data_IF_578914804611
#
_entry.id   IF_578914804611
#
_cell.length_a   1.000
_cell.length_b   1.000
_cell.length_c   1.000
_cell.angle_alpha   90.00
_cell.angle_beta   90.00
_cell.angle_gamma   90.00
#
_symmetry.space_group_name_H-M   'P 1'
#
loop_
_entity.id
_entity.type
_entity.pdbx_description
1 polymer ?
#
# COMPACT_ATOMS: atom_id res chain seq x y z
N UNK A 1 -5.05 -25.47 -3.99
CA UNK A 1 -3.97 -25.12 -4.73
C UNK A 1 -3.68 -23.93 -4.70
N UNK A 2 -2.41 -23.30 -4.98
CA UNK A 2 -2.55 -22.01 -5.46
C UNK A 2 -2.38 -21.66 -7.13
N UNK A 3 -3.13 -20.57 -7.32
CA UNK A 3 -3.66 -20.06 -8.22
C UNK A 3 -2.24 -19.43 -9.20
N UNK A 4 -1.76 -19.91 -10.03
CA UNK A 4 -0.58 -19.76 -10.65
C UNK A 4 -0.24 -18.07 -10.84
N UNK A 5 -1.22 -17.38 -11.06
CA UNK A 5 -1.68 -15.71 -11.90
C UNK A 5 -1.38 -15.25 -9.54
N UNK A 6 -1.55 -16.14 -8.89
CA UNK A 6 -1.17 -15.65 -7.50
C UNK A 6 0.25 -15.51 -7.36
N UNK A 7 0.59 -16.85 -7.89
CA UNK A 7 2.60 -17.04 -8.01
C UNK A 7 3.18 -16.20 -8.59
N UNK A 8 2.47 -15.52 -9.94
CA UNK A 8 3.33 -14.62 -10.21
C UNK A 8 3.40 -13.51 -9.85
N UNK A 9 2.33 -12.95 -9.51
CA UNK A 9 1.99 -11.82 -8.69
C UNK A 9 3.11 -11.74 -7.43
N UNK A 10 3.40 -12.51 -6.28
CA UNK A 10 4.28 -12.79 -5.83
C UNK A 10 5.71 -12.68 -6.26
N UNK A 11 5.98 -13.37 -6.89
CA UNK A 11 7.19 -13.14 -8.05
C UNK A 11 7.47 -11.52 -8.05
N UNK A 12 6.59 -11.16 -8.64
CA UNK A 12 6.85 -9.93 -9.74
C UNK A 12 6.57 -8.82 -8.95
N UNK A 13 6.20 -9.00 -7.49
CA UNK A 13 6.31 -8.21 -6.43
C UNK A 13 7.87 -8.34 -5.96
N UNK A 14 8.19 -9.52 -5.60
CA UNK A 14 9.43 -9.40 -5.03
C UNK A 14 10.64 -9.67 -6.16
N UNK A 15 10.49 -8.92 -7.17
CA UNK A 15 10.63 -8.69 -8.57
C UNK A 15 11.29 -6.94 -8.33
N UNK A 16 10.25 -6.56 -8.17
CA UNK A 16 9.86 -4.64 -7.99
C UNK A 16 10.71 -4.42 -6.55
N UNK A 17 10.53 -4.87 -5.74
CA UNK A 17 11.53 -5.42 -4.13
C UNK A 17 12.71 -5.08 -4.59
N UNK A 18 13.04 -6.18 -5.03
CA UNK A 18 14.73 -6.47 -5.64
C UNK A 18 15.31 -5.03 -6.11
N UNK A 19 14.38 -4.88 -7.16
CA UNK A 19 15.26 -3.10 -7.91
C UNK A 19 14.95 -2.21 -7.30
N UNK A 20 13.71 -2.08 -6.12
CA UNK A 20 13.51 -0.57 -5.23
C UNK A 20 14.39 -0.96 -3.85
N UNK A 21 15.21 -1.79 -3.39
CA UNK A 21 15.88 -2.44 -2.22
C UNK A 21 16.94 -1.24 -2.27
N UNK A 22 17.50 -0.99 -3.47
CA UNK A 22 19.21 0.17 -3.14
C UNK A 22 18.61 1.88 -3.56
N UNK A 23 17.02 2.26 -3.54
CA UNK A 23 16.73 3.35 -3.34
C UNK A 23 15.97 4.08 -1.76
N UNK A 24 15.77 3.08 -1.02
CA UNK A 24 15.95 3.03 0.90
C UNK A 24 15.70 2.08 1.23
N UNK A 25 16.53 2.27 2.42
CA UNK A 25 16.59 1.38 3.79
C UNK A 25 15.01 0.51 3.81
N UNK A 26 14.15 1.18 3.60
CA UNK A 26 12.73 0.55 4.18
C UNK A 26 12.54 -0.44 3.36
N UNK A 27 12.90 -0.69 1.93
CA UNK A 27 12.68 -1.49 0.85
C UNK A 27 13.37 -2.84 0.82
N UNK A 28 14.82 -2.53 1.19
CA UNK A 28 15.65 -3.38 1.70
C UNK A 28 15.96 -4.24 2.87
N UNK A 29 14.94 -3.63 3.95
CA UNK A 29 14.61 -4.96 5.12
C UNK A 29 13.28 -5.09 4.78
N UNK A 30 12.57 -4.92 3.69
CA UNK A 30 11.34 -5.96 3.52
C UNK A 30 12.23 -6.96 2.62
N UNK A 31 12.07 -6.33 1.44
CA UNK A 31 13.38 -7.43 0.47
C UNK A 31 13.48 -8.70 1.17
N UNK A 32 14.47 -8.24 2.32
CA UNK A 32 14.91 -9.50 3.19
C UNK A 32 14.39 -9.90 4.10
N UNK A 33 13.13 -9.59 4.54
CA UNK A 33 12.26 -10.26 5.62
C UNK A 33 11.46 -10.69 4.67
N UNK A 34 10.88 -10.23 3.48
CA UNK A 34 10.24 -11.75 2.62
C UNK A 34 10.85 -12.72 2.29
N UNK A 35 12.36 -12.09 1.42
CA UNK A 35 13.42 -13.78 1.39
C UNK A 35 13.34 -15.09 2.41
N UNK A 36 13.04 -14.27 3.39
CA UNK A 36 12.78 -15.68 5.01
C UNK A 36 11.53 -15.99 5.06
N UNK A 37 10.39 -15.99 4.24
CA UNK A 37 9.42 -16.77 4.56
C UNK A 37 9.51 -17.82 4.11
N UNK A 38 8.81 -18.54 5.02
CA UNK A 38 9.15 -20.66 4.48
C UNK A 38 8.17 -20.36 3.26
N UNK A 39 6.90 -19.68 3.01
CA UNK A 39 6.09 -19.51 1.84
C UNK A 39 6.59 -19.43 0.64
N UNK A 40 7.67 -18.41 1.12
CA UNK A 40 8.37 -18.67 -0.51
C UNK A 40 9.25 -19.72 -1.34
N UNK A 41 9.22 -20.65 -0.65
CA UNK A 41 9.82 -22.11 -0.68
C UNK A 41 9.02 -22.62 -1.77
N UNK A 42 7.49 -22.64 -1.04
CA UNK A 42 6.35 -23.23 -2.16
C UNK A 42 5.97 -22.57 -3.68
N UNK A 43 6.18 -20.90 -3.45
CA UNK A 43 6.01 -20.34 -4.10
C UNK A 43 6.67 -20.56 -5.65
N UNK A 44 8.02 -20.65 -5.12
CA UNK A 44 9.09 -20.89 -6.00
C UNK A 44 9.22 -22.58 -6.65
N UNK A 45 8.97 -23.51 -5.73
CA UNK A 45 8.44 -24.71 -6.13
C UNK A 45 7.85 -24.41 -7.12
N UNK A 46 6.42 -24.15 -7.00
CA UNK A 46 5.63 -24.11 -7.90
C UNK A 46 5.94 -23.44 -9.35
N UNK A 47 6.31 -22.17 -9.32
CA UNK A 47 6.99 -21.56 -10.61
C UNK A 47 7.85 -22.01 -11.44
N UNK A 48 8.91 -23.29 -10.48
CA UNK A 48 9.81 -23.89 -11.68
C UNK A 48 9.03 -25.09 -12.07
N UNK A 49 8.32 -25.84 -11.37
CA UNK A 49 7.45 -26.40 -12.03
C UNK A 49 6.63 -26.49 -12.88
N UNK A 50 5.59 -25.44 -12.76
CA UNK A 50 4.34 -25.07 -13.28
C UNK A 50 4.16 -24.11 -13.85
N UNK A 51 5.23 -22.59 -13.98
CA UNK A 51 5.50 -21.45 -14.40
C UNK A 51 5.40 -21.70 -16.04
N UNK A 52 5.25 -20.32 -17.15
CA UNK A 52 6.42 -20.36 -18.48
C UNK A 52 7.45 -20.03 -18.20
N UNK A 53 7.95 -19.81 -18.99
CA UNK A 53 9.89 -19.74 -19.47
C UNK A 53 10.11 -17.70 -18.41
N UNK A 54 8.98 -17.34 -18.70
CA UNK A 54 8.94 -15.85 -17.51
C UNK A 54 9.31 -15.85 -16.12
N UNK A 55 8.05 -16.48 -15.96
CA UNK A 55 8.14 -17.11 -14.67
C UNK A 55 9.08 -18.05 -14.00
N UNK A 56 9.49 -19.29 -14.77
CA UNK A 56 10.72 -20.27 -14.28
C UNK A 56 11.77 -18.93 -14.40
N UNK A 57 11.77 -17.84 -15.48
CA UNK A 57 13.42 -17.10 -15.30
C UNK A 57 13.59 -16.53 -13.71
N UNK A 58 12.45 -15.79 -14.06
CA UNK A 58 11.86 -14.77 -12.33
C UNK A 58 11.93 -15.82 -11.19
N UNK A 59 11.63 -16.93 -11.20
CA UNK A 59 12.12 -17.96 -10.29
C UNK A 59 13.23 -17.96 -9.60
N UNK A 60 13.80 -18.30 -10.81
CA UNK A 60 15.40 -18.41 -10.93
C UNK A 60 16.17 -17.68 -10.42
N UNK A 61 15.99 -16.44 -11.03
CA UNK A 61 17.36 -14.71 -10.23
C UNK A 61 16.63 -14.71 -8.83
N UNK A 62 15.16 -14.73 -8.90
CA UNK A 62 15.01 -15.02 -7.22
C UNK A 62 15.96 -15.60 -6.04
N UNK A 63 15.64 -17.08 -6.86
CA UNK A 63 16.56 -18.39 -5.97
C UNK A 63 18.36 -18.00 -5.58
N UNK A 64 18.58 -17.02 -6.92
CA UNK A 64 20.09 -16.64 -6.19
C UNK A 64 20.36 -15.94 -5.64
N UNK A 65 19.24 -14.63 -5.23
CA UNK A 65 19.60 -14.14 -3.84
C UNK A 65 18.85 -15.18 -2.50
N UNK A 66 17.89 -15.58 -2.56
CA UNK A 66 17.30 -16.75 -1.57
C UNK A 66 18.64 -17.38 -1.10
N UNK A 67 19.37 -17.79 -2.01
CA UNK A 67 20.63 -19.07 -1.75
C UNK A 67 21.87 -18.24 -1.00
N UNK A 68 21.73 -16.87 -0.99
CA UNK A 68 22.58 -16.01 -0.14
C UNK A 68 22.37 -16.10 1.42
N UNK A 69 21.02 -16.16 2.17
CA UNK A 69 20.80 -16.50 3.09
C UNK A 69 21.44 -17.76 3.96
N UNK A 70 21.99 -18.04 5.20
CA UNK A 70 22.65 -18.92 5.52
C UNK A 70 21.32 -20.26 5.98
N UNK A 71 20.59 -19.94 5.84
CA UNK A 71 19.67 -20.52 6.41
C UNK A 71 18.34 -21.07 5.22
N UNK A 72 18.43 -20.33 4.26
CA UNK A 72 17.54 -20.76 3.18
C UNK A 72 17.31 -22.38 2.80
N UNK A 73 16.04 -22.83 2.67
CA UNK A 73 15.75 -24.48 3.00
C UNK A 73 16.08 -24.92 1.52
N UNK A 74 17.03 -24.79 0.76
CA UNK A 74 17.74 -25.63 -0.80
C UNK A 74 16.67 -26.76 -0.87
N UNK A 75 16.90 -27.71 0.39
CA UNK A 75 16.75 -28.63 0.25
C UNK A 75 15.26 -29.30 -0.19
N UNK A 76 14.64 -28.64 0.82
CA UNK A 76 13.48 -28.66 0.78
C UNK A 76 12.31 -28.25 -0.66
N UNK A 77 13.20 -27.17 -1.07
CA UNK A 77 12.64 -26.44 -2.32
C UNK A 77 12.80 -27.63 -3.63
N UNK A 78 14.58 -28.52 -3.08
CA UNK A 78 14.41 -29.69 -4.31
C UNK A 78 13.47 -30.69 -4.05
N UNK A 79 13.15 -31.70 -2.75
CA UNK A 79 12.09 -32.23 -2.29
C UNK A 79 10.81 -32.43 -2.81
N UNK A 80 10.68 -30.59 -3.11
CA UNK A 80 9.16 -30.17 -3.66
C UNK A 80 9.02 -30.15 -5.22
N UNK A 81 10.46 -30.08 -6.00
CA UNK A 81 10.53 -29.93 -7.41
C UNK A 81 10.12 -31.12 -7.72
N UNK A 82 11.37 -32.22 -7.02
CA UNK A 82 10.95 -33.68 -7.39
C UNK A 82 9.96 -34.03 -7.15
N UNK A 83 9.00 -33.39 -6.06
CA UNK A 83 7.60 -34.71 -5.45
C UNK A 83 6.44 -33.58 -6.52
N UNK A 84 6.94 -32.68 -7.38
CA UNK A 84 5.88 -32.09 -8.79
C UNK A 84 6.45 -32.45 -10.16
N UNK A 85 7.47 -33.11 -10.31
CA UNK A 85 8.16 -33.82 -11.46
C UNK A 85 7.50 -35.47 -11.32
N UNK A 86 7.05 -35.81 -10.00
CA UNK A 86 6.46 -37.02 -9.95
C UNK A 86 5.20 -36.98 -10.18
N UNK A 87 4.70 -35.93 -9.88
CA UNK A 87 3.66 -35.34 -10.17
C UNK A 87 3.33 -34.84 -11.94
N UNK A 88 3.87 -34.80 -12.31
CA UNK A 88 3.69 -34.40 -13.77
C UNK A 88 4.18 -35.65 -14.70
N UNK A 89 5.00 -36.62 -14.27
CA UNK A 89 4.84 -37.79 -14.59
C UNK A 89 3.99 -38.46 -14.95
N UNK A 90 2.91 -38.60 -13.53
CA UNK A 90 1.59 -39.53 -13.58
C UNK A 90 1.08 -38.91 -14.85
N UNK A 91 0.56 -37.16 -14.68
CA UNK A 91 -0.35 -36.31 -15.46
C UNK A 91 0.27 -36.58 -16.79
N UNK A 92 1.22 -36.80 -17.74
CA UNK A 92 1.64 -37.47 -18.57
C UNK A 92 1.15 -39.21 -19.19
N UNK A 93 1.61 -40.16 -18.04
CA UNK A 93 0.90 -41.19 -18.08
C UNK A 93 -0.26 -42.17 -17.28
N UNK A 94 -1.08 -41.04 -16.77
CA UNK A 94 -2.45 -40.76 -16.43
C UNK A 94 -3.02 -40.72 -17.87
N UNK A 95 -2.90 -40.38 -18.60
CA UNK A 95 -3.68 -40.64 -19.78
C UNK A 95 -3.55 -42.24 -20.14
N UNK A 96 -3.27 -42.74 -19.44
CA UNK A 96 -3.50 -44.26 -19.96
C UNK A 96 -3.45 -44.72 -18.53
N UNK A 97 -4.60 -45.67 -17.82
CA UNK A 97 -5.01 -46.24 -16.75
C UNK A 97 -4.96 -44.79 -15.63
N UNK A 98 -5.66 -45.51 -14.14
CA UNK A 98 -7.31 -46.31 -14.44
C UNK A 98 -7.90 -45.55 -12.80
N UNK A 99 -8.65 -46.43 -12.79
CA UNK A 99 -10.28 -46.19 -11.69
C UNK A 99 -9.36 -45.22 -10.31
N UNK A 100 -10.92 -45.11 -9.94
CA UNK A 100 -11.09 -44.73 -8.59
C UNK A 100 -10.99 -46.15 -7.49
N UNK A 101 -11.24 -46.54 -6.12
CA UNK A 101 -12.38 -45.30 -5.39
C UNK A 101 -11.25 -45.37 -3.75
N UNK A 102 -12.22 -43.78 -2.84
CA UNK A 102 -12.68 -44.23 -1.58
C UNK A 102 -12.32 -45.26 -0.82
N UNK A 103 -11.40 -44.16 0.85
CA UNK A 103 -11.92 -45.23 1.88
C UNK A 103 -11.95 -43.54 3.42
N UNK A 104 -12.27 -43.44 4.16
CA UNK A 104 -13.29 -44.18 5.93
C UNK A 104 -12.27 -44.59 6.13
N UNK A 105 -12.41 -44.71 7.99
CA UNK A 105 -13.58 -44.33 8.76
C UNK A 105 -13.03 -44.74 10.08
N UNK A 106 -13.67 -44.42 11.38
CA UNK A 106 -14.74 -44.15 11.79
C UNK A 106 -14.64 -43.73 13.49
N UNK A 107 -15.18 -42.83 14.15
CA UNK A 107 -15.82 -43.52 15.64
C UNK A 107 -15.02 -43.12 16.90
N UNK A 108 -14.76 -42.80 18.10
CA UNK A 108 -15.95 -42.87 19.28
C UNK A 108 -15.20 -42.25 20.50
N UNK A 109 -15.71 -42.82 21.78
CA UNK A 109 -16.85 -42.29 22.45
C UNK A 109 -16.70 -42.16 24.37
N UNK A 110 -18.03 -41.73 24.78
CA UNK A 110 -18.19 -42.01 26.35
C UNK A 110 -17.45 -41.85 27.60
N UNK A 111 -17.63 -41.65 28.62
CA UNK A 111 -18.55 -41.10 29.38
C UNK A 111 -18.23 -40.58 30.55
N UNK A 112 -19.18 -39.78 31.63
CA UNK A 112 -19.13 -39.14 32.99
C UNK A 112 -19.04 -40.02 34.35
N UNK A 113 -18.96 -39.00 35.61
CA UNK A 113 -19.38 -39.54 37.06
C UNK A 113 -20.06 -38.36 37.92
N UNK A 114 -20.20 -38.69 38.58
CA UNK A 114 -21.60 -37.84 39.59
C UNK A 114 -21.24 -37.27 40.99
N UNK A 115 -21.51 -36.89 41.62
CA UNK A 115 -22.21 -36.26 42.99
C UNK A 115 -21.64 -37.10 43.62
N UNK A 116 -21.25 -36.40 45.33
CA UNK A 116 -22.57 -35.66 46.72
C UNK A 116 -21.30 -34.67 47.82
N UNK A 117 -22.11 -34.07 48.03
CA UNK A 117 -21.43 -33.24 49.03
C UNK A 117 -21.68 -33.95 50.68
N UNK A 118 -21.95 -32.98 52.10
CA UNK A 118 -21.51 -31.72 52.26
C UNK A 118 -21.12 -31.56 54.01
N UNK A 119 -20.48 -30.74 54.00
CA UNK A 119 -21.33 -29.74 55.84
C UNK A 119 -20.94 -28.29 56.30
N UNK A 120 -21.45 -27.81 56.83
CA UNK A 120 -21.09 -26.55 57.38
C UNK A 120 -21.02 -26.25 58.91
N UNK A 121 -20.36 -25.45 59.70
CA UNK A 121 -20.12 -24.47 60.56
C UNK A 121 -18.91 -24.80 61.68
N UNK A 122 -18.15 -23.73 62.04
CA UNK A 122 -18.30 -22.65 63.77
C UNK A 122 -17.45 -21.59 63.66
N UNK A 123 -18.15 -20.66 64.05
CA UNK A 123 -17.72 -19.01 64.13
C UNK A 123 -17.25 -19.10 65.40
N UNK A 124 -15.71 -19.84 65.75
CA UNK A 124 -15.26 -19.34 66.88
C UNK A 124 -13.69 -18.49 67.42
N UNK A 125 -13.70 -17.28 67.56
CA UNK A 125 -12.26 -16.04 67.89
C UNK A 125 -13.32 -14.63 67.49
N UNK A 126 -13.57 -14.05 69.18
CA UNK A 126 -13.58 -12.57 69.15
C UNK A 126 -13.64 -12.46 70.67
N UNK A 127 -13.21 -13.21 71.92
CA UNK A 127 -13.39 -12.96 73.09
C UNK A 127 -12.34 -11.85 73.62
N UNK A 128 -10.82 -11.83 73.29
CA UNK A 128 -9.88 -11.04 73.68
C UNK A 128 -10.11 -9.94 73.71
N UNK A 129 -10.72 -9.25 72.49
CA UNK A 129 -10.24 -7.95 72.39
C UNK A 129 -11.15 -7.11 73.64
N UNK A 130 -12.98 -7.92 73.89
CA UNK A 130 -13.95 -7.75 74.71
C UNK A 130 -13.35 -7.49 76.23
N UNK A 131 -11.95 -8.17 76.71
CA UNK A 131 -11.69 -8.28 77.93
C UNK A 131 -10.39 -7.17 78.28
N UNK A 132 -9.79 -6.84 77.07
CA UNK A 132 -8.37 -5.69 76.69
C UNK A 132 -9.16 -4.81 77.27
N UNK A 133 -10.22 -4.08 76.56
CA UNK A 133 -11.36 -3.08 76.77
C UNK A 133 -11.87 -2.93 78.34
N UNK A 134 -11.85 -3.91 78.16
CA UNK A 134 -12.50 -3.83 79.92
C UNK A 134 -11.56 -3.25 81.01
N UNK A 135 -10.48 -4.40 80.72
CA UNK A 135 -9.36 -3.82 81.64
C UNK A 135 -8.89 -2.85 81.31
N UNK A 136 -9.02 -1.89 80.39
CA UNK A 136 -8.37 -0.70 79.89
C UNK A 136 -9.63 0.21 80.94
N UNK A 137 -10.95 0.04 81.04
CA UNK A 137 -11.65 1.13 81.60
C UNK A 137 -11.11 1.53 82.92
N UNK A 138 -11.34 0.01 83.56
CA UNK A 138 -11.69 -0.18 85.37
C UNK A 138 -10.07 0.69 85.35
N UNK A 139 -9.07 -0.02 84.63
CA UNK A 139 -7.30 1.17 85.05
C UNK A 139 -7.72 2.82 84.80
N UNK A 140 -8.20 2.92 83.68
CA UNK A 140 -8.94 4.45 83.87
C UNK A 140 -9.11 5.05 84.61
N UNK A 141 -10.79 4.27 85.28
CA UNK A 141 -11.42 4.40 86.39
C UNK A 141 -10.44 4.60 87.53
N UNK A 142 -9.26 3.50 87.88
CA UNK A 142 -8.24 3.48 88.93
C UNK A 142 -7.34 4.50 89.08
N UNK A 143 -7.25 5.31 87.30
CA UNK A 143 -5.86 5.82 88.03
C UNK A 143 -6.23 7.57 87.61
N UNK A 144 -7.74 7.41 88.55
CA UNK A 144 -8.31 8.84 88.57
C UNK A 144 -9.00 9.80 87.39
N UNK A 145 -9.77 8.66 86.48
CA UNK A 145 -10.94 9.41 85.25
C UNK A 145 -11.62 10.12 85.94
N UNK A 146 -11.64 11.36 85.63
CA UNK A 146 -12.64 11.88 85.85
C UNK A 146 -14.51 12.30 85.60
N UNK A 147 -14.93 11.50 86.82
CA UNK A 147 -16.89 10.93 86.51
C UNK A 147 -17.82 11.83 86.19
N UNK A 148 -17.21 12.97 85.53
CA UNK A 148 -18.17 13.60 84.83
C UNK A 148 -18.74 13.34 83.46
N UNK A 149 -17.72 13.33 82.42
CA UNK A 149 -17.69 13.47 81.26
C UNK A 149 -18.24 11.41 80.90
N UNK A 150 -17.89 10.49 81.72
CA UNK A 150 -18.37 9.37 81.60
C UNK A 150 -19.90 9.60 82.07
N UNK A 151 -20.76 8.29 81.32
CA UNK A 151 -22.27 8.13 82.01
C UNK A 151 -21.96 7.33 82.70
N UNK A 152 -22.75 7.65 84.09
CA UNK A 152 -23.15 7.04 84.98
C UNK A 152 -23.20 5.42 84.76
N UNK A 153 -24.56 5.15 83.90
CA UNK A 153 -24.73 3.73 83.34
C UNK A 153 -23.59 3.24 82.63
N UNK A 154 -22.17 3.65 81.82
CA UNK A 154 -21.03 3.05 81.89
C UNK A 154 -20.14 2.35 82.70
N UNK A 155 -20.48 2.86 83.67
CA UNK A 155 -19.36 2.84 85.12
C UNK A 155 -20.44 1.45 85.67
N UNK A 156 -21.72 2.05 85.70
CA UNK A 156 -22.26 0.67 86.53
C UNK A 156 -21.91 -0.52 85.82
N UNK A 157 -22.71 -0.42 84.22
CA UNK A 157 -22.14 -1.53 82.99
C UNK A 157 -21.14 -2.43 83.50
N UNK A 158 -19.69 -1.55 83.53
CA UNK A 158 -18.71 -2.00 83.71
C UNK A 158 -18.41 -2.87 85.08
N UNK A 159 -19.44 -2.47 86.22
CA UNK A 159 -19.21 -3.32 87.50
C UNK A 159 -20.13 -4.37 87.64
N UNK A 160 -21.07 -4.32 86.57
CA UNK A 160 -22.18 -5.27 86.50
C UNK A 160 -21.51 -6.11 85.47
N UNK A 161 -21.22 -6.43 85.10
CA UNK A 161 -20.52 -7.01 83.35
C UNK A 161 -19.14 -7.55 84.57
N UNK A 162 -18.44 -6.81 85.98
CA UNK A 162 -17.19 -7.26 86.79
C UNK A 162 -17.75 -8.27 87.48
N UNK A 163 -19.34 -8.26 88.20
CA UNK A 163 -19.84 -8.81 88.85
C UNK A 163 -19.99 -10.59 88.15
N UNK A 164 -20.50 -10.05 87.29
CA UNK A 164 -20.75 -11.32 86.50
C UNK A 164 -19.81 -12.49 86.33
N UNK A 165 -18.84 -11.70 85.80
CA UNK A 165 -17.39 -12.13 85.66
C UNK A 165 -17.00 -13.15 86.73
N UNK A 166 -17.01 -12.40 88.03
CA UNK A 166 -16.55 -12.80 89.11
C UNK A 166 -17.44 -14.30 89.90
N UNK A 167 -18.89 -13.94 89.53
CA UNK A 167 -19.75 -15.21 89.92
C UNK A 167 -19.68 -16.21 88.71
N UNK A 168 -19.45 -16.20 87.72
CA UNK A 168 -18.76 -17.15 86.99
C UNK A 168 -17.90 -17.96 87.06
N UNK A 169 -16.45 -16.94 87.81
CA UNK A 169 -15.18 -17.39 88.19
C UNK A 169 -15.18 -18.48 89.87
N UNK A 170 -16.44 -17.91 90.08
CA UNK A 170 -16.57 -18.43 91.69
C UNK A 170 -17.34 -19.71 91.76
N UNK A 171 -18.41 -19.89 90.59
CA UNK A 171 -18.92 -21.64 90.28
C UNK A 171 -17.67 -22.00 89.29
N UNK A 172 -17.52 -21.59 88.30
CA UNK A 172 -16.09 -21.93 88.32
C UNK A 172 -14.91 -23.03 89.41
N UNK A 173 -14.61 -22.43 90.25
CA UNK A 173 -13.91 -22.35 91.60
C UNK A 173 -14.70 -23.64 92.56
N UNK A 174 -15.75 -23.31 92.71
CA UNK A 174 -16.54 -23.97 93.20
C UNK A 174 -16.82 -25.92 92.83
N UNK A 175 -16.84 -25.37 91.71
CA UNK A 175 -16.22 -27.47 90.34
C UNK A 175 -15.06 -27.74 90.46
N UNK A 176 -14.21 -26.70 90.35
CA UNK A 176 -13.09 -27.27 90.87
C UNK A 176 -12.64 -27.90 92.00
N UNK A 177 -13.37 -26.90 93.40
CA UNK A 177 -12.93 -28.12 94.36
C UNK A 177 -14.26 -29.38 94.36
N UNK A 178 -15.07 -29.14 94.10
CA UNK A 178 -16.04 -30.16 94.01
C UNK A 178 -15.14 -31.39 93.53
N UNK A 179 -14.64 -31.35 92.18
CA UNK A 179 -13.88 -31.91 91.41
C UNK A 179 -12.96 -32.45 92.13
N UNK A 180 -11.95 -31.93 92.90
CA UNK A 180 -11.01 -31.83 93.69
C UNK A 180 -11.07 -33.02 95.05
N UNK A 181 -12.20 -32.65 95.35
CA UNK A 181 -12.85 -33.00 96.39
C UNK A 181 -13.30 -34.66 96.49
N UNK A 182 -13.52 -34.68 95.37
CA UNK A 182 -13.78 -36.45 94.68
C UNK A 182 -12.85 -37.04 94.24
N UNK A 183 -12.02 -36.45 93.57
CA UNK A 183 -10.39 -36.86 93.18
C UNK A 183 -9.82 -37.49 94.47
N UNK A 184 -9.92 -36.45 96.07
CA UNK A 184 -9.28 -36.79 96.92
C UNK A 184 -9.84 -37.97 97.69
N UNK A 185 -11.21 -38.22 97.23
CA UNK A 185 -12.16 -39.41 98.11
C UNK A 185 -11.88 -40.54 97.29
N UNK A 186 -11.56 -40.25 95.93
CA UNK A 186 -11.24 -41.49 95.34
C UNK A 186 -10.32 -41.62 95.99
N UNK A 187 -9.02 -41.11 95.95
CA UNK A 187 -7.22 -41.26 96.28
C UNK A 187 -7.18 -41.67 97.26
N UNK A 188 -8.18 -41.56 98.40
CA UNK A 188 -8.51 -42.40 99.37
C UNK A 188 -9.08 -43.61 99.56
N UNK A 189 -9.89 -43.84 98.82
CA UNK A 189 -10.58 -45.17 98.82
C UNK A 189 -9.56 -45.72 98.00
N UNK A 190 -8.92 -45.60 97.28
CA UNK A 190 -7.75 -46.24 96.68
C UNK A 190 -6.44 -46.81 97.88
N UNK A 191 -6.22 -45.47 98.45
CA UNK A 191 -5.30 -46.01 99.86
C UNK A 191 -5.89 -46.86 100.86
N UNK A 192 -7.24 -47.12 100.81
CA UNK A 192 -7.59 -47.63 102.09
C UNK A 192 -8.03 -48.82 101.38
N UNK A 193 -7.61 -49.46 100.05
CA UNK A 193 -8.25 -50.90 99.49
C UNK A 193 -7.10 -51.18 100.04
N UNK A 194 -7.40 -52.12 100.94
CA UNK A 194 -6.00 -53.16 101.07
C UNK A 194 -5.26 -54.25 100.17
N UNK A 195 -4.24 -54.04 99.87
CA UNK A 195 -3.60 -54.57 98.76
C UNK A 195 -3.47 -56.55 99.22
N UNK A 196 -4.73 -56.66 99.19
CA UNK A 196 -4.92 -58.35 99.23
C UNK A 196 -4.85 -59.27 97.83
N UNK A 197 -3.38 -59.63 97.22
CA UNK A 197 -3.52 -60.32 96.40
C UNK A 197 -3.35 -59.75 95.04
N UNK A 198 -3.58 -59.30 94.49
CA UNK A 198 -3.84 -58.45 93.14
C UNK A 198 -2.71 -57.33 92.99
N UNK A 199 -1.24 -58.08 92.02
CA UNK A 199 -0.17 -57.15 91.63
C UNK A 199 0.22 -57.48 90.52
N UNK A 200 0.74 -59.12 90.24
CA UNK A 200 1.71 -59.56 88.99
C UNK A 200 0.44 -59.54 87.31
N UNK A 201 -1.14 -59.86 87.42
CA UNK A 201 -1.81 -59.55 86.59
C UNK A 201 -1.79 -58.06 86.31
N UNK A 202 -2.04 -56.96 87.57
CA UNK A 202 -2.28 -55.95 87.63
C UNK A 202 -0.99 -55.30 86.53
N UNK A 203 0.15 -55.39 86.99
CA UNK A 203 1.82 -55.48 86.60
C UNK A 203 1.88 -55.63 85.20
N UNK A 204 1.33 -56.74 84.91
CA UNK A 204 1.10 -57.21 83.32
C UNK A 204 0.64 -56.50 82.30
N UNK A 205 -0.59 -56.19 82.89
CA UNK A 205 -1.85 -55.06 82.01
C UNK A 205 -1.23 -53.71 82.14
N UNK A 206 -0.08 -52.91 82.98
CA UNK A 206 0.29 -51.93 83.29
C UNK A 206 1.25 -52.33 82.35
N UNK A 207 2.55 -52.87 82.38
CA UNK A 207 3.82 -53.64 81.29
C UNK A 207 3.03 -53.47 79.99
N UNK A 208 1.98 -54.46 79.53
CA UNK A 208 0.82 -54.25 78.28
C UNK A 208 0.45 -53.02 77.83
N UNK A 209 -0.23 -51.67 78.78
CA UNK A 209 -0.58 -50.66 78.63
C UNK A 209 0.25 -49.81 77.99
N UNK A 210 1.85 -49.87 78.89
CA UNK A 210 3.13 -48.86 79.02
C UNK A 210 3.05 -48.99 76.96
N UNK A 211 3.38 -50.60 76.60
CA UNK A 211 3.78 -50.78 75.35
C UNK A 211 2.65 -50.78 74.20
N UNK A 212 1.30 -50.32 74.73
CA UNK A 212 0.94 -50.44 73.97
C UNK A 212 1.01 -48.63 73.86
N UNK A 213 0.37 -48.06 74.84
CA UNK A 213 1.12 -46.24 74.35
C UNK A 213 2.05 -45.93 73.73
N UNK A 214 3.54 -46.67 74.18
CA UNK A 214 4.72 -46.56 72.95
C UNK A 214 4.69 -46.95 71.75
N UNK A 215 3.78 -47.79 71.49
CA UNK A 215 3.53 -48.36 69.71
C UNK A 215 2.61 -47.16 69.36
N UNK A 216 1.29 -46.99 70.39
CA UNK A 216 0.66 -45.86 69.79
C UNK A 216 1.43 -44.10 69.30
N UNK A 217 2.23 -44.23 70.25
CA UNK A 217 3.09 -43.04 70.47
C UNK A 217 3.97 -42.89 68.66
N UNK A 218 4.50 -44.35 68.92
CA UNK A 218 5.09 -44.24 67.98
C UNK A 218 4.68 -44.03 65.71
N UNK A 219 3.53 -44.56 66.10
CA UNK A 219 2.49 -44.58 65.12
C UNK A 219 1.90 -42.82 65.13
N UNK A 220 2.02 -42.22 66.07
CA UNK A 220 1.39 -40.99 66.11
C UNK A 220 2.84 -39.88 65.14
N UNK A 221 3.98 -40.39 65.83
CA UNK A 221 5.22 -39.53 65.43
C UNK A 221 5.73 -40.01 63.81
N UNK A 222 5.45 -41.20 63.35
CA UNK A 222 5.14 -41.16 62.15
C UNK A 222 4.17 -41.02 61.40
N UNK A 223 2.46 -40.68 61.96
CA UNK A 223 1.50 -40.25 61.24
C UNK A 223 1.82 -38.29 60.95
N UNK A 224 2.22 -37.96 61.82
CA UNK A 224 3.31 -36.58 62.07
C UNK A 224 4.23 -36.35 60.86
N UNK A 225 5.47 -37.20 60.79
CA UNK A 225 5.81 -36.85 59.54
C UNK A 225 5.31 -37.21 58.08
N UNK A 226 4.57 -38.41 58.00
CA UNK A 226 3.70 -38.13 56.91
C UNK A 226 2.95 -36.84 56.81
N UNK A 227 1.95 -36.28 57.79
CA UNK A 227 1.37 -35.16 57.16
C UNK A 227 2.28 -34.03 57.04
N UNK A 228 3.51 -33.49 57.44
CA UNK A 228 4.56 -32.82 57.49
C UNK A 228 5.11 -32.84 55.68
N UNK A 229 5.02 -33.99 55.59
CA UNK A 229 5.73 -34.29 54.22
C UNK A 229 4.70 -34.37 52.90
N UNK A 230 3.34 -34.46 53.58
CA UNK A 230 2.38 -33.85 52.55
C UNK A 230 2.42 -32.53 52.59
N UNK A 231 2.17 -31.97 53.39
CA UNK A 231 1.97 -30.40 53.19
C UNK A 231 3.14 -29.99 52.78
N UNK A 232 4.88 -30.09 52.58
CA UNK A 232 5.80 -29.55 51.81
C UNK A 232 5.57 -29.84 50.41
N UNK A 233 4.63 -31.19 49.78
CA UNK A 233 4.36 -31.11 48.61
C UNK A 233 3.16 -30.76 48.33
N UNK A 234 2.10 -30.59 48.72
CA UNK A 234 1.00 -29.27 48.35
C UNK A 234 1.95 -28.09 48.34
N UNK A 235 2.51 -27.29 49.78
CA UNK A 235 2.98 -25.97 49.37
C UNK A 235 3.77 -25.52 48.14
N UNK A 236 4.99 -26.23 48.13
CA UNK A 236 6.11 -26.67 46.39
C UNK A 236 4.54 -26.92 45.52
N UNK A 237 3.88 -28.04 45.28
CA UNK A 237 3.03 -27.95 44.00
C UNK A 237 2.12 -26.56 44.37
N UNK A 238 1.85 -25.94 45.19
CA UNK A 238 1.04 -24.29 45.37
C UNK A 238 1.59 -23.31 44.53
N UNK A 239 2.71 -23.45 45.01
CA UNK A 239 3.67 -22.22 44.46
C UNK A 239 4.23 -22.68 43.16
N UNK A 240 4.35 -23.86 42.90
CA UNK A 240 4.38 -24.27 41.30
C UNK A 240 3.35 -23.54 40.25
N UNK A 241 2.57 -24.01 41.01
CA UNK A 241 0.92 -23.66 40.39
C UNK A 241 0.57 -21.86 40.47
N UNK A 242 1.14 -21.55 41.42
CA UNK A 242 0.94 -19.75 41.66
C UNK A 242 2.08 -19.07 40.45
N UNK A 243 2.89 -19.64 40.53
CA UNK A 243 4.44 -19.50 38.94
C UNK A 243 3.92 -19.72 37.54
N UNK A 244 3.23 -20.52 37.75
CA UNK A 244 2.20 -21.13 36.31
C UNK A 244 1.30 -19.88 36.07
N UNK A 245 0.69 -19.49 37.15
CA UNK A 245 -0.28 -18.69 37.36
C UNK A 245 0.12 -17.19 37.03
N UNK A 246 0.98 -16.92 37.53
CA UNK A 246 1.75 -15.74 36.80
C UNK A 246 2.32 -15.25 35.64
N UNK A 247 2.89 -16.30 35.00
CA UNK A 247 3.52 -16.67 33.51
C UNK A 247 2.52 -16.70 32.22
N UNK A 248 1.16 -17.24 32.55
CA UNK A 248 -0.12 -16.94 31.44
C UNK A 248 -0.87 -16.14 31.43
N UNK A 249 -0.51 -15.09 32.77
CA UNK A 249 -1.22 -13.41 33.18
C UNK A 249 0.02 -12.74 32.15
N UNK A 250 1.26 -12.57 32.73
CA UNK A 250 2.03 -12.32 31.74
C UNK A 250 2.18 -12.39 30.38
N UNK A 251 2.19 -13.72 30.03
CA UNK A 251 2.11 -14.04 28.64
C UNK A 251 0.89 -13.53 27.65
N UNK A 252 -0.57 -13.75 28.54
CA UNK A 252 -1.88 -13.18 27.69
C UNK A 252 -2.32 -11.42 28.03
N UNK A 253 -0.66 -10.89 28.59
CA UNK A 253 -1.24 -9.26 29.05
C UNK A 253 -0.08 -8.99 28.07
N UNK A 254 1.55 -9.48 27.39
CA UNK A 254 1.84 -9.43 25.84
C UNK A 254 1.25 -9.44 24.88
N UNK A 255 0.18 -10.54 24.49
CA UNK A 255 -0.19 -10.94 23.27
C UNK A 255 -1.30 -9.89 23.37
N UNK A 256 -2.21 -9.41 24.34
CA UNK A 256 -3.01 -8.41 24.22
C UNK A 256 -2.39 -6.48 24.06
N UNK A 257 -1.31 -6.76 23.91
CA UNK A 257 -0.41 -5.47 23.97
C UNK A 257 0.45 -5.90 22.56
N UNK A 258 0.61 -6.74 22.04
CA UNK A 258 0.48 -7.33 20.72
C UNK A 258 -0.25 -7.25 19.49
N UNK A 259 -1.62 -7.56 20.13
CA UNK A 259 -2.93 -7.57 19.37
C UNK A 259 -3.62 -6.54 19.29
N UNK A 260 -3.12 -4.82 20.33
CA UNK A 260 -3.53 -3.65 20.16
C UNK A 260 -2.47 -2.98 18.75
N UNK A 261 -1.40 -2.92 18.87
CA UNK A 261 0.36 -2.79 18.20
C UNK A 261 -0.13 -3.29 16.58
N UNK A 262 -0.91 -4.47 16.59
CA UNK A 262 -0.84 -4.95 15.11
C UNK A 262 -2.58 -4.40 14.57
N UNK A 263 -3.46 -4.19 15.47
CA UNK A 263 -4.67 -2.90 15.09
C UNK A 263 -4.25 -2.22 14.50
N UNK A 264 -3.38 -0.85 15.39
CA UNK A 264 -2.82 0.14 15.09
C UNK A 264 -2.12 0.03 13.41
N UNK A 265 -1.39 -0.64 13.42
CA UNK A 265 -0.70 -0.86 11.94
C UNK A 265 -1.49 -1.04 10.84
N UNK A 266 -2.21 -2.20 11.41
CA UNK A 266 -3.77 -2.18 10.05
C UNK A 266 -4.43 -1.03 10.10
N UNK A 267 -4.67 -0.61 10.83
CA UNK A 267 -5.64 0.47 10.40
C UNK A 267 -4.50 2.07 9.55
N UNK A 268 -2.94 1.81 10.07
CA UNK A 268 -2.15 2.78 9.23
C UNK A 268 -2.20 2.50 7.97
N UNK A 269 -2.14 0.97 7.53
CA UNK A 269 -1.62 0.39 6.17
C UNK A 269 -3.24 0.92 5.52
N UNK A 270 -4.71 0.32 6.06
CA UNK A 270 -5.68 0.43 5.71
C UNK A 270 -6.06 2.11 4.80
N UNK A 271 -5.69 3.40 5.80
CA UNK A 271 -5.37 4.66 5.97
C UNK A 271 -4.44 4.89 4.17
N UNK A 272 -3.32 4.00 4.48
CA UNK A 272 -2.05 4.30 3.32
C UNK A 272 -2.83 3.48 1.95
N UNK A 273 -3.58 2.71 2.33
CA UNK A 273 -4.21 2.01 0.81
C UNK A 273 -4.91 3.07 0.42
N UNK A 274 -6.20 3.56 0.90
CA UNK A 274 -7.05 4.35 0.75
C UNK A 274 -6.70 5.98 0.71
N UNK A 275 -5.31 6.33 0.78
CA UNK A 275 -5.17 7.50 0.02
C UNK A 275 -4.07 7.28 -1.23
N UNK A 276 -3.80 6.01 -1.29
CA UNK A 276 -3.16 5.59 -2.90
C UNK A 276 -4.08 5.42 -3.75
N UNK A 277 -5.03 4.52 -3.64
CA UNK A 277 -6.46 4.48 -4.35
C UNK A 277 -6.94 5.99 -4.99
N UNK A 278 -7.07 7.20 -3.64
CA UNK A 278 -7.32 8.17 -4.58
C UNK A 278 -6.00 9.00 -5.17
N UNK A 279 -5.06 8.98 -4.92
CA UNK A 279 -4.20 9.27 -5.95
C UNK A 279 -4.00 8.50 -7.22
N UNK A 280 -4.58 7.04 -7.68
CA UNK A 280 -4.42 6.26 -8.46
C UNK A 280 -5.90 6.97 -9.16
N UNK A 281 -6.59 6.81 -8.74
CA UNK A 281 -8.51 7.65 -9.30
C UNK A 281 -7.69 9.16 -10.03
N UNK A 282 -7.24 9.93 -9.01
CA UNK A 282 -6.73 10.98 -9.71
C UNK A 282 -6.09 11.06 -11.10
N UNK A 283 -4.78 10.50 -10.78
CA UNK A 283 -3.99 9.91 -11.59
C UNK A 283 -4.30 9.56 -13.39
N UNK A 284 -5.56 8.67 -12.93
CA UNK A 284 -6.53 8.25 -13.95
C UNK A 284 -7.25 9.13 -14.58
N UNK A 285 -7.92 9.96 -14.08
CA UNK A 285 -8.79 11.10 -14.22
C UNK A 285 -8.20 11.92 -15.31
N UNK A 286 -6.48 12.41 -14.84
CA UNK A 286 -5.66 13.13 -15.55
C UNK A 286 -5.31 12.84 -16.88
N UNK A 287 -4.89 11.31 -17.02
CA UNK A 287 -4.51 10.38 -18.03
C UNK A 287 -5.40 10.66 -19.30
N UNK A 288 -6.71 10.50 -18.91
CA UNK A 288 -7.62 10.53 -19.70
C UNK A 288 -8.11 11.80 -19.52
N UNK A 289 -7.98 13.00 -19.63
CA UNK A 289 -8.33 14.24 -19.80
C UNK A 289 -7.12 14.55 -20.65
N UNK A 290 -5.70 13.87 -20.30
CA UNK A 290 -4.69 14.63 -21.50
C UNK A 290 -4.80 13.35 -23.03
N UNK A 291 -5.25 11.97 -22.84
CA UNK A 291 -5.68 11.48 -23.73
C UNK A 291 -6.96 11.81 -24.62
N UNK A 292 -7.98 12.51 -24.27
CA UNK A 292 -8.77 13.44 -25.11
C UNK A 292 -8.16 14.61 -25.47
N UNK A 293 -6.90 15.42 -25.05
CA UNK A 293 -6.81 16.45 -25.21
C UNK A 293 -5.61 16.14 -26.67
N UNK A 294 -4.93 14.91 -26.45
CA UNK A 294 -3.87 14.68 -27.32
C UNK A 294 -4.88 13.79 -29.46
N UNK A 295 -6.41 13.18 -28.20
CA UNK A 295 -7.02 12.80 -29.68
C UNK A 295 -7.28 14.39 -30.20
N UNK A 296 -8.25 15.34 -29.85
CA UNK A 296 -8.17 16.46 -30.28
C UNK A 296 -7.49 17.51 -31.10
N UNK A 297 -5.97 17.63 -30.85
CA UNK A 297 -4.75 18.02 -31.18
C UNK A 297 -4.57 16.99 -32.50
N UNK A 298 -4.52 15.69 -32.60
CA UNK A 298 -4.66 14.70 -33.46
C UNK A 298 -5.88 15.30 -34.92
N UNK A 299 -6.94 15.38 -33.96
CA UNK A 299 -8.02 15.38 -35.16
C UNK A 299 -7.60 17.01 -35.57
N UNK A 300 -7.32 18.02 -35.11
CA UNK A 300 -6.89 19.70 -35.79
C UNK A 300 -5.59 19.32 -36.49
N UNK A 301 -4.86 18.42 -36.45
CA UNK A 301 -3.71 18.18 -37.41
C UNK A 301 -4.02 18.04 -38.41
N UNK A 302 -5.12 17.15 -38.48
CA UNK A 302 -5.23 16.32 -39.84
C UNK A 302 -5.89 16.99 -40.40
N UNK A 303 -6.81 17.92 -39.86
CA UNK A 303 -7.66 18.86 -40.92
C UNK A 303 -6.84 20.28 -41.42
N UNK A 304 -5.45 20.65 -40.78
CA UNK A 304 -4.52 21.08 -40.84
C UNK A 304 -3.97 20.79 -42.01
N UNK A 305 -3.45 19.42 -41.99
CA UNK A 305 -2.71 19.15 -43.34
C UNK A 305 -3.88 18.63 -44.44
N UNK A 306 -5.12 18.35 -44.69
CA UNK A 306 -6.09 18.33 -45.26
C UNK A 306 -5.84 20.25 -45.96
N UNK A 307 -6.16 21.09 -45.48
CA UNK A 307 -6.49 22.47 -45.44
C UNK A 307 -4.72 22.96 -46.50
N UNK A 308 -3.59 22.47 -46.23
CA UNK A 308 -2.79 22.60 -46.50
C UNK A 308 -2.42 21.93 -47.94
N UNK A 309 -2.83 20.53 -47.95
CA UNK A 309 -2.50 19.90 -48.91
C UNK A 309 -4.10 20.76 -50.27
N UNK A 310 -4.78 21.14 -50.11
CA UNK A 310 -6.14 22.00 -50.72
C UNK A 310 -5.34 22.89 -51.20
N UNK A 311 -4.77 24.13 -50.48
CA UNK A 311 -4.19 25.07 -50.40
C UNK A 311 -2.98 25.14 -51.69
N UNK A 312 -2.21 24.11 -51.23
CA UNK A 312 -0.75 23.69 -52.18
C UNK A 312 -1.58 23.50 -53.63
N UNK A 313 -2.53 22.17 -54.19
CA UNK A 313 -2.99 22.30 -55.34
C UNK A 313 -4.17 23.59 -55.65
N UNK A 314 -4.65 24.33 -55.19
CA UNK A 314 -5.17 25.21 -55.90
C UNK A 314 -3.92 26.55 -56.22
N UNK A 315 -3.18 26.60 -55.39
CA UNK A 315 -2.04 27.23 -55.64
C UNK A 315 -1.12 27.06 -56.95
N UNK A 316 -0.93 25.52 -57.09
CA UNK A 316 -0.27 24.71 -58.17
C UNK A 316 -1.21 24.98 -59.43
N UNK A 317 -2.38 25.04 -59.20
CA UNK A 317 -3.63 25.02 -60.46
C UNK A 317 -3.02 26.59 -61.10
N UNK A 318 -3.12 27.79 -60.28
CA UNK A 318 -3.07 28.88 -59.96
C UNK A 318 -1.98 29.45 -60.64
N UNK A 319 -0.42 28.62 -60.22
CA UNK A 319 0.77 28.77 -61.04
C UNK A 319 0.30 28.11 -62.81
N UNK A 320 -0.15 26.96 -63.14
CA UNK A 320 -0.38 26.62 -64.21
C UNK A 320 -1.31 27.70 -64.92
N UNK A 321 -2.22 28.12 -64.37
CA UNK A 321 -3.21 29.31 -64.94
C UNK A 321 -2.13 30.78 -65.18
N UNK A 322 -1.25 30.71 -64.78
CA UNK A 322 -0.67 32.33 -64.50
C UNK A 322 0.27 32.01 -65.97
N UNK A 323 1.40 30.86 -65.84
CA UNK A 323 2.27 30.56 -66.59
C UNK A 323 1.40 30.25 -68.43
N UNK A 324 0.21 29.60 -68.44
CA UNK A 324 -0.35 29.64 -69.58
C UNK A 324 -0.60 31.00 -69.95
N UNK A 325 -0.87 31.68 -69.48
CA UNK A 325 -1.37 33.37 -69.76
C UNK A 325 -0.12 34.15 -69.54
N UNK A 326 0.86 33.83 -69.08
CA UNK A 326 1.96 34.51 -69.77
C UNK A 326 2.64 34.22 -71.25
N UNK A 327 2.85 32.46 -71.15
CA UNK A 327 2.50 32.04 -72.68
C UNK A 327 1.67 32.77 -73.95
N UNK A 328 0.48 33.24 -73.25
CA UNK A 328 -0.67 33.18 -74.51
C UNK A 328 -0.46 34.92 -74.81
N UNK A 329 0.06 35.90 -73.48
CA UNK A 329 0.50 37.47 -73.57
C UNK A 329 1.47 37.77 -74.76
N UNK A 330 3.10 36.52 -74.35
CA UNK A 330 4.05 36.78 -75.31
C UNK A 330 3.72 36.20 -76.69
N UNK A 331 2.99 35.42 -76.90
CA UNK A 331 2.29 34.82 -78.33
C UNK A 331 1.84 36.33 -78.80
N UNK A 332 0.94 36.89 -78.02
CA UNK A 332 0.11 38.54 -78.83
C UNK A 332 0.94 39.02 -78.92
N UNK A 333 2.40 39.72 -78.28
CA UNK A 333 3.30 40.52 -78.48
C UNK A 333 4.03 40.30 -79.23
N UNK A 334 4.52 38.74 -79.63
CA UNK A 334 4.96 38.41 -81.63
C UNK A 334 4.38 38.54 -82.32
N UNK A 335 3.09 38.37 -82.04
CA UNK A 335 2.44 38.88 -83.25
C UNK A 335 2.11 40.26 -83.52
N UNK A 336 1.89 41.06 -82.60
CA UNK A 336 1.62 42.52 -82.56
C UNK A 336 3.39 43.07 -83.32
N UNK A 337 4.26 42.68 -82.54
CA UNK A 337 5.57 43.03 -83.38
C UNK A 337 5.51 42.70 -84.97
N UNK A 338 5.51 41.78 -85.40
CA UNK A 338 4.96 41.74 -86.50
C UNK A 338 4.64 42.06 -87.29
N UNK A 339 3.12 42.80 -86.91
CA UNK A 339 2.67 43.52 -87.38
C UNK A 339 3.10 44.53 -87.67
N UNK A 340 3.70 45.87 -86.35
CA UNK A 340 4.28 46.89 -86.71
C UNK A 340 5.37 46.88 -87.75
N UNK A 341 6.15 45.81 -87.97
CA UNK A 341 7.09 45.67 -88.33
C UNK A 341 6.68 45.71 -89.94
N UNK A 342 5.76 45.16 -90.30
CA UNK A 342 4.99 44.86 -91.69
C UNK A 342 4.50 46.55 -92.26
N UNK A 343 3.95 47.26 -91.13
CA UNK A 343 3.34 48.37 -91.16
C UNK A 343 4.42 49.09 -91.46
N UNK A 344 5.62 49.43 -90.56
CA UNK A 344 6.85 50.37 -90.55
C UNK A 344 7.27 49.93 -92.10
N UNK A 345 7.68 49.23 -92.52
CA UNK A 345 7.72 48.65 -94.21
C UNK A 345 7.14 49.02 -95.03
N UNK A 346 5.26 49.13 -95.04
CA UNK A 346 4.83 49.62 -95.86
C UNK A 346 4.85 51.47 -95.76
N UNK A 347 4.98 51.79 -94.34
CA UNK A 347 5.29 53.49 -94.27
C UNK A 347 6.26 54.03 -94.84
N UNK A 348 7.72 53.17 -95.06
CA UNK A 348 8.57 53.75 -95.79
C UNK A 348 8.89 53.34 -97.04
N UNK A 349 8.35 52.65 -97.42
CA UNK A 349 7.88 52.18 -98.93
C UNK A 349 7.12 53.45 -99.66
N UNK A 350 6.30 54.09 -98.55
CA UNK A 350 4.99 54.92 -98.86
C UNK A 350 5.96 56.24 -98.99
N UNK A 351 6.79 56.96 -98.29
CA UNK A 351 7.63 57.59 -97.96
C UNK A 351 8.72 57.66 -98.56
N UNK A 352 9.39 56.72 -99.56
CA UNK A 352 10.32 56.53 -100.50
C UNK A 352 9.65 56.94 -101.82
N UNK A 353 8.14 56.28 -101.90
CA UNK A 353 7.52 56.60 -103.15
C UNK A 353 6.92 57.96 -103.44
N UNK A 354 6.87 58.89 -102.05
CA UNK A 354 6.12 60.21 -102.28
C UNK A 354 7.41 60.84 -102.36
N UNK A 355 8.52 60.85 -101.78
CA UNK A 355 9.71 61.47 -101.91
C UNK A 355 10.66 61.55 -103.66
N UNK A 356 9.53 60.26 -104.37
CA UNK A 356 10.15 60.31 -105.60
C UNK A 356 9.57 60.91 -106.70
N UNK A 357 7.84 61.23 -106.10
CA UNK A 357 7.07 61.91 -106.55
C UNK A 357 7.72 63.68 -105.95
N UNK A 358 7.93 64.00 -105.30
CA UNK A 358 8.40 64.98 -105.01
C UNK A 358 9.69 65.57 -105.62
N UNK A 359 10.71 64.94 -105.96
CA UNK A 359 11.79 65.06 -107.10
C UNK A 359 10.97 65.08 -108.14
N UNK A 360 10.49 64.22 -108.73
CA UNK A 360 10.06 64.29 -110.18
C UNK A 360 9.20 65.97 -110.32
N UNK A 361 8.27 66.01 -109.07
CA UNK A 361 7.77 67.73 -109.20
C UNK A 361 8.47 68.56 -109.12
N UNK A 362 9.83 68.62 -108.33
CA UNK A 362 11.13 69.56 -108.53
C UNK A 362 11.65 69.15 -109.88
N UNK A 363 11.84 68.31 -110.71
CA UNK A 363 11.98 68.37 -112.24
C UNK A 363 11.74 68.82 -113.00
N UNK A 364 9.92 68.56 -112.96
CA UNK A 364 8.90 69.50 -113.71
C UNK A 364 9.12 70.66 -113.35
N UNK A 365 9.28 71.13 -112.15
CA UNK A 365 9.29 72.77 -111.82
C UNK A 365 10.51 73.51 -113.06
N UNK A 366 11.73 72.50 -112.53
CA UNK A 366 12.95 73.09 -113.16
C UNK A 366 13.02 73.30 -114.74
N UNK A 367 12.04 72.40 -115.41
CA UNK A 367 11.95 72.38 -116.65
C UNK A 367 11.02 73.47 -117.31
N UNK A 368 10.07 73.64 -116.04
CA UNK A 368 8.83 74.31 -116.96
C UNK A 368 9.59 76.09 -116.82
N UNK A 369 10.22 76.03 -115.55
CA UNK A 369 11.01 77.71 -115.09
C UNK A 369 12.10 77.55 -116.71
N UNK A 370 12.55 76.10 -117.31
CA UNK A 370 13.61 76.75 -117.82
C UNK A 370 13.03 76.79 -119.50
N UNK A 371 11.93 76.31 -119.53
CA UNK A 371 10.97 76.87 -120.83
C UNK A 371 10.54 78.20 -120.77
N UNK A 372 10.16 78.27 -119.42
CA UNK A 372 9.78 79.65 -119.17
C UNK A 372 10.63 80.82 -119.40
N UNK A 373 12.39 80.66 -119.08
CA UNK A 373 13.78 81.16 -119.71
C UNK A 373 13.91 81.44 -121.36
N UNK A 374 13.56 80.27 -121.72
CA UNK A 374 13.82 79.91 -123.16
C UNK A 374 12.55 80.64 -124.04
N UNK A 375 10.99 80.61 -123.41
CA UNK A 375 10.00 81.51 -123.90
C UNK A 375 10.32 83.22 -124.37
N UNK A 376 10.94 83.50 -122.86
CA UNK A 376 11.27 84.94 -122.69
C UNK A 376 12.32 85.43 -123.57
N UNK A 377 13.33 84.62 -124.11
CA UNK A 377 14.83 84.36 -124.94
C UNK A 377 13.95 84.65 -125.97
N UNK A 378 13.05 84.01 -126.43
CA UNK A 378 12.61 83.42 -128.15
C UNK A 378 11.69 84.91 -128.69
N UNK A 379 10.91 85.51 -127.47
CA UNK A 379 9.93 86.70 -127.20
C UNK A 379 10.79 87.96 -127.99
N UNK A 380 11.72 87.85 -126.84
CA UNK A 380 13.19 89.13 -126.76
C UNK A 380 13.57 88.92 -128.03
N UNK A 381 14.38 87.79 -128.85
CA UNK A 381 14.65 87.38 -130.27
C UNK A 381 13.59 87.93 -131.00
N UNK A 382 12.37 87.42 -131.24
CA UNK A 382 11.09 88.13 -131.77
C UNK A 382 11.07 89.39 -131.84
N UNK A 383 10.95 90.49 -130.49
CA UNK A 383 11.08 91.40 -130.49
C UNK A 383 12.27 91.73 -131.54
N UNK A 384 13.62 91.62 -131.27
CA UNK A 384 14.61 91.87 -132.16
C UNK A 384 14.65 91.74 -133.16
N UNK A 385 14.12 90.80 -133.59
CA UNK A 385 13.60 90.53 -135.40
C UNK A 385 12.44 91.16 -135.68
N UNK A 386 11.79 92.13 -134.84
CA UNK A 386 10.85 93.20 -135.18
C UNK A 386 11.39 94.32 -135.65
N UNK A 387 12.26 94.96 -134.17
CA UNK A 387 12.87 95.89 -134.30
C UNK A 387 13.78 96.12 -135.69
N UNK A 388 14.41 95.06 -135.78
CA UNK A 388 15.25 94.75 -137.45
C UNK A 388 14.38 95.11 -138.64
N UNK A 389 13.11 94.30 -138.56
CA UNK A 389 12.06 94.59 -139.66
C UNK A 389 12.03 95.70 -139.65
N UNK A 390 11.65 96.80 -138.88
CA UNK A 390 11.19 98.24 -138.79
C UNK A 390 12.21 98.79 -138.83
N UNK A 391 13.63 98.69 -138.84
CA UNK A 391 14.74 99.31 -139.40
C UNK A 391 15.58 98.94 -140.94
N UNK A 392 15.09 97.89 -141.08
CA UNK A 392 14.64 97.12 -142.53
C UNK A 392 13.65 98.28 -142.95
N UNK A 393 12.78 98.27 -142.65
CA UNK A 393 11.85 99.42 -143.33
C UNK A 393 12.21 100.72 -143.77
N UNK A 394 12.37 101.20 -142.62
CA UNK A 394 13.13 102.75 -142.40
C UNK A 394 14.15 102.64 -143.65
N UNK A 395 15.27 101.32 -144.06
CA UNK A 395 16.03 101.71 -144.51
C UNK A 395 15.55 101.75 -146.51
N UNK A 396 14.46 100.76 -146.55
CA UNK A 396 13.43 101.15 -147.40
C UNK A 396 12.57 101.98 -147.88
N UNK A 397 12.56 103.17 -147.18
CA UNK A 397 11.75 104.66 -147.28
C UNK A 397 12.89 105.38 -146.93
N UNK A 398 14.06 105.73 -147.50
CA UNK A 398 15.05 106.48 -147.40
C UNK A 398 15.75 106.46 -148.36
N UNK A 399 15.34 106.48 -149.74
CA UNK A 399 16.28 107.14 -151.13
C UNK A 399 15.25 107.51 -152.25
N UNK A 400 15.10 108.58 -151.97
CA UNK A 400 14.70 109.63 -153.14
C UNK A 400 16.11 110.27 -153.60
#
# INVERSE_FOLDING_TARGET
MLSIYGVAVVLELLRLLAALKDFSKLHKDQYWRSLKDPRLVSFLAYALCYGDHEMVHNALVLYTHCSQLHAFPSKWLGDLIASCSQAKQYLYESRSRVNSPNTSTDQRSNEPMDIAPPLISSPLRNSKENDILLDELLKKIRDGFNVKDAKMSDVLAAYEKKILILERRERELEVLVSAKDQALAQSEKLRMQPRNGGSEADMARIRSLVGDCEALREKVDLANKQLDLTRQLLDEKTAALQADLAQMKQERDDLTSEISQERELAMAANKLVDDLKKKLEKASSTLVERQNEVASLNQEKANLIETLNKVNSDLSALQELHANEVKRLNADVVLRNDTIDKLSREAEAMQAKLRSKERECEEYLKELDSLRSHDQKTQADLERMRKLRDEMRKLTEGFD
#
